data_IF_634533933300
#
_entry.id   IF_634533933300
#
_cell.length_a   1.000
_cell.length_b   1.000
_cell.length_c   1.000
_cell.angle_alpha   90.00
_cell.angle_beta   90.00
_cell.angle_gamma   90.00
#
_symmetry.space_group_name_H-M   'P 1'
#
loop_
_entity.id
_entity.type
_entity.pdbx_description
1 polymer ?
#
# COMPACT_ATOMS: atom_id res chain seq x y z
N UNK A 1 26.72 4.82 -29.87
CA UNK A 1 25.01 4.89 -29.04
C UNK A 1 24.79 4.22 -28.08
N UNK A 2 24.04 5.21 -26.81
CA UNK A 2 23.63 5.04 -25.80
C UNK A 2 22.54 3.92 -26.07
N UNK A 3 22.85 2.73 -24.99
CA UNK A 3 22.43 1.45 -25.24
C UNK A 3 20.39 1.81 -24.59
N UNK A 4 19.35 1.63 -25.01
CA UNK A 4 17.98 2.20 -24.61
C UNK A 4 18.12 1.05 -23.41
N UNK A 5 17.24 1.67 -22.14
CA UNK A 5 16.53 0.72 -20.76
C UNK A 5 15.30 0.50 -21.35
N UNK A 6 15.21 -0.85 -20.94
CA UNK A 6 13.25 -1.04 -21.15
C UNK A 6 12.98 -1.53 -19.36
N UNK A 7 11.64 -0.86 -19.49
CA UNK A 7 11.51 -1.32 -17.71
C UNK A 7 10.40 -2.04 -18.20
N UNK A 8 9.66 -3.03 -17.66
CA UNK A 8 8.35 -3.33 -17.28
C UNK A 8 7.61 -3.21 -16.07
N UNK A 9 6.63 -2.38 -16.58
CA UNK A 9 5.39 -1.81 -15.44
C UNK A 9 5.94 -0.42 -15.11
N UNK A 10 5.09 0.27 -15.00
CA UNK A 10 4.84 1.80 -14.78
C UNK A 10 4.66 2.17 -13.55
N UNK A 11 4.67 0.96 -12.34
CA UNK A 11 4.37 1.11 -10.80
C UNK A 11 5.41 2.54 -10.43
N UNK A 12 5.25 2.66 -9.25
CA UNK A 12 6.56 3.52 -8.52
C UNK A 12 7.96 2.98 -9.00
N UNK A 13 7.92 1.74 -8.60
CA UNK A 13 9.63 1.05 -8.84
C UNK A 13 9.95 1.59 -10.66
N UNK A 14 9.13 1.06 -11.49
CA UNK A 14 9.94 1.33 -12.68
C UNK A 14 9.62 2.75 -13.16
N UNK A 15 8.62 3.99 -12.44
CA UNK A 15 8.78 4.90 -13.03
C UNK A 15 10.15 6.14 -12.15
N UNK A 16 10.55 5.35 -10.68
CA UNK A 16 11.93 5.69 -9.89
C UNK A 16 12.87 5.18 -11.31
N UNK A 17 12.78 4.19 -11.32
CA UNK A 17 14.07 3.48 -11.97
C UNK A 17 14.11 4.39 -13.54
N UNK A 18 12.96 4.49 -14.29
CA UNK A 18 12.92 5.30 -15.69
C UNK A 18 13.80 6.37 -15.47
N UNK A 19 13.12 7.21 -14.09
CA UNK A 19 13.32 8.92 -14.04
C UNK A 19 14.97 8.73 -13.58
N UNK A 20 15.43 8.06 -12.65
CA UNK A 20 17.06 7.96 -12.33
C UNK A 20 17.89 8.10 -13.34
N UNK A 21 17.40 6.74 -14.49
CA UNK A 21 18.11 6.49 -15.89
C UNK A 21 18.04 7.68 -16.49
N UNK A 22 17.40 8.57 -16.67
CA UNK A 22 17.06 9.67 -17.65
C UNK A 22 18.00 10.76 -17.17
N UNK A 23 17.68 10.82 -15.44
CA UNK A 23 18.82 11.95 -15.12
C UNK A 23 20.07 11.80 -15.49
N UNK A 24 20.55 10.57 -15.66
CA UNK A 24 21.66 9.87 -15.93
C UNK A 24 22.12 9.63 -17.59
N UNK A 25 21.20 10.62 -18.29
CA UNK A 25 21.54 10.45 -19.97
C UNK A 25 21.04 9.11 -20.51
N UNK A 26 20.49 8.54 -19.86
CA UNK A 26 19.60 6.88 -20.31
C UNK A 26 18.82 7.07 -20.92
N UNK A 27 18.74 6.94 -22.51
CA UNK A 27 17.07 6.71 -23.08
C UNK A 27 16.52 5.74 -22.26
N UNK A 28 15.20 5.52 -22.03
CA UNK A 28 14.04 4.71 -21.14
C UNK A 28 12.75 4.08 -22.14
N UNK A 29 12.24 3.06 -22.27
CA UNK A 29 11.35 3.01 -22.35
C UNK A 29 10.09 2.18 -21.54
N UNK A 30 9.13 2.63 -20.94
CA UNK A 30 8.61 2.10 -20.14
C UNK A 30 7.24 1.20 -21.02
N UNK A 31 7.35 0.12 -20.56
CA UNK A 31 6.02 -1.19 -21.22
C UNK A 31 4.89 -1.05 -19.73
N UNK A 32 4.01 -0.18 -19.95
CA UNK A 32 2.79 -0.58 -19.05
C UNK A 32 1.90 -1.41 -19.49
N UNK A 33 1.30 -2.14 -18.76
CA UNK A 33 0.20 -3.18 -19.50
C UNK A 33 -1.82 -2.51 -19.38
N UNK A 34 -1.82 -1.30 -18.27
CA UNK A 34 -2.46 -0.64 -18.09
C UNK A 34 -2.65 0.65 -19.18
N UNK A 35 -3.90 1.30 -19.71
CA UNK A 35 -5.31 0.92 -19.49
C UNK A 35 -5.67 -0.70 -20.48
N UNK A 36 -4.95 -1.05 -21.10
CA UNK A 36 -5.43 -2.18 -22.14
C UNK A 36 -5.35 -3.75 -20.81
N UNK A 37 -4.70 -4.02 -20.25
CA UNK A 37 -4.79 -5.30 -19.46
C UNK A 37 -4.97 -4.23 -18.01
N UNK A 38 -6.43 -4.64 -17.42
CA UNK A 38 -6.77 -4.23 -16.04
C UNK A 38 -6.25 -4.90 -15.00
N UNK A 39 -5.93 -4.70 -13.79
CA UNK A 39 -5.50 -5.18 -12.50
C UNK A 39 -6.58 -5.53 -11.39
N UNK A 40 -6.98 -6.05 -10.46
CA UNK A 40 -8.09 -5.48 -9.56
C UNK A 40 -7.81 -4.64 -8.73
N UNK A 41 -6.68 -4.32 -8.26
CA UNK A 41 -6.61 -3.36 -7.37
C UNK A 41 -6.33 -1.64 -8.17
N UNK A 42 -5.86 -1.86 -9.36
CA UNK A 42 -5.65 -0.68 -9.80
C UNK A 42 -6.89 0.46 -10.11
N UNK A 43 -7.28 1.20 -9.94
CA UNK A 43 -8.35 2.50 -10.17
C UNK A 43 -8.45 3.16 -11.35
N UNK A 44 -7.19 3.54 -11.68
CA UNK A 44 -6.83 4.05 -13.29
C UNK A 44 -5.45 3.84 -14.19
N UNK A 45 -5.49 4.49 -14.90
CA UNK A 45 -4.83 3.95 -15.60
C UNK A 45 -3.43 4.87 -15.55
N UNK A 46 -3.58 6.06 -14.34
CA UNK A 46 -2.20 6.57 -14.02
C UNK A 46 -1.10 5.90 -14.03
N UNK A 47 0.50 5.89 -13.96
CA UNK A 47 1.61 5.66 -13.37
C UNK A 47 1.90 5.69 -12.30
N UNK A 48 2.60 4.87 -11.47
CA UNK A 48 2.81 5.13 -10.26
C UNK A 48 1.47 5.22 -9.23
N UNK A 49 0.50 4.41 -9.35
CA UNK A 49 -0.92 4.62 -8.41
C UNK A 49 -0.76 3.75 -6.97
N UNK A 50 -1.29 3.99 -6.36
CA UNK A 50 -1.15 3.42 -5.12
C UNK A 50 -2.14 2.59 -4.62
N UNK A 51 -2.17 1.28 -4.46
CA UNK A 51 -3.12 0.50 -4.38
C UNK A 51 -3.74 0.46 -3.09
N UNK A 52 -3.10 -0.55 -2.23
CA UNK A 52 -3.69 -0.12 -0.87
C UNK A 52 -3.52 1.02 0.11
N UNK A 53 -2.48 1.15 0.51
CA UNK A 53 -2.20 2.40 1.38
C UNK A 53 -2.34 3.81 0.49
N UNK A 54 -2.82 4.63 1.10
CA UNK A 54 -2.00 6.23 0.69
C UNK A 54 -0.71 6.92 1.88
N UNK A 55 0.04 5.62 2.83
CA UNK A 55 0.95 6.11 3.46
C UNK A 55 1.87 5.73 3.06
N UNK A 56 3.26 6.28 3.12
CA UNK A 56 4.50 5.71 2.57
C UNK A 56 5.16 5.44 4.52
N UNK A 57 4.87 5.25 5.41
CA UNK A 57 4.57 4.49 6.67
C UNK A 57 5.14 6.26 7.28
N UNK A 58 6.15 6.19 8.67
CA UNK A 58 6.63 7.10 9.05
C UNK A 58 7.81 7.58 8.42
N UNK A 59 7.90 9.32 7.99
CA UNK A 59 8.30 10.00 7.84
C UNK A 59 10.05 10.70 8.88
N UNK A 60 10.24 9.94 10.05
CA UNK A 60 10.96 10.65 11.02
C UNK A 60 12.68 9.48 10.28
N UNK A 61 13.31 10.48 9.90
CA UNK A 61 14.85 9.93 9.44
C UNK A 61 15.47 10.09 10.27
N UNK A 62 15.41 10.21 11.78
CA UNK A 62 15.97 10.22 12.88
C UNK A 62 15.69 8.86 13.85
N UNK A 63 14.88 8.22 13.92
CA UNK A 63 14.45 7.07 14.73
C UNK A 63 13.44 6.38 14.29
N UNK A 64 13.52 6.24 12.74
CA UNK A 64 12.60 5.38 11.99
C UNK A 64 13.43 5.19 10.65
N UNK A 65 14.35 3.45 10.29
CA UNK A 65 14.49 3.25 9.65
C UNK A 65 13.43 3.47 8.14
N UNK A 66 12.52 3.48 7.58
CA UNK A 66 11.95 3.99 6.92
C UNK A 66 11.62 5.49 6.67
N UNK A 67 11.84 6.09 7.73
CA UNK A 67 12.34 7.73 7.43
C UNK A 67 13.47 8.17 7.01
N UNK A 68 14.68 6.74 7.82
CA UNK A 68 15.75 7.20 6.94
C UNK A 68 16.02 6.61 5.25
N UNK A 69 15.58 5.87 4.99
CA UNK A 69 15.25 5.23 3.46
C UNK A 69 14.57 6.68 2.75
N UNK A 70 13.13 6.69 3.17
CA UNK A 70 12.76 8.52 2.77
C UNK A 70 14.00 9.25 2.82
N UNK A 71 14.69 10.02 3.36
CA UNK A 71 15.63 10.76 3.58
C UNK A 71 16.90 10.67 2.06
N UNK A 72 17.11 9.52 2.65
CA UNK A 72 18.33 8.69 1.37
C UNK A 72 17.57 8.68 -0.04
N UNK A 73 16.40 9.28 -0.43
CA UNK A 73 15.75 8.58 -1.15
C UNK A 73 15.95 10.20 -2.17
N UNK A 74 15.41 10.94 -0.47
CA UNK A 74 15.14 12.80 -1.43
C UNK A 74 16.58 13.29 -1.41
N UNK A 75 17.54 12.86 -1.12
CA UNK A 75 18.92 12.99 -1.36
C UNK A 75 19.57 12.82 -2.78
N UNK A 76 19.17 11.42 -3.29
CA UNK A 76 18.87 11.23 -4.48
C UNK A 76 18.29 11.55 -5.48
N UNK A 77 17.30 12.78 -5.52
CA UNK A 77 16.56 13.17 -6.04
C UNK A 77 15.66 12.28 -7.04
N UNK A 78 14.80 11.12 -5.66
CA UNK A 78 13.71 10.61 -6.33
C UNK A 78 12.48 11.35 -6.82
N UNK A 79 12.13 10.87 -8.09
CA UNK A 79 10.76 11.60 -8.18
C UNK A 79 9.47 11.09 -7.38
N UNK A 80 9.46 9.48 -7.12
CA UNK A 80 8.98 9.01 -6.16
C UNK A 80 8.34 10.22 -4.70
N UNK A 81 9.99 10.53 -3.74
CA UNK A 81 9.59 11.21 -3.04
C UNK A 81 9.25 12.48 -3.33
N UNK A 82 9.70 13.48 -3.88
CA UNK A 82 9.66 14.82 -4.63
C UNK A 82 8.18 14.64 -4.92
N UNK A 83 7.36 14.00 -5.36
CA UNK A 83 5.73 14.07 -5.48
C UNK A 83 5.08 13.39 -4.42
N UNK A 84 5.58 12.49 -3.81
CA UNK A 84 5.09 12.10 -1.93
C UNK A 84 4.59 13.91 -1.52
N UNK A 85 6.25 14.33 -1.05
CA UNK A 85 6.09 16.18 -0.58
C UNK A 85 5.46 16.83 -0.80
N UNK A 86 5.10 16.71 -2.22
CA UNK A 86 4.15 17.80 -2.93
C UNK A 86 2.45 17.87 -2.61
N UNK A 87 2.51 16.01 -2.50
CA UNK A 87 0.71 16.07 -2.74
C UNK A 87 0.90 15.08 -0.94
N UNK A 88 1.57 15.61 -0.33
CA UNK A 88 1.23 15.29 1.22
C UNK A 88 -0.08 15.75 2.05
N UNK A 89 -0.44 14.99 2.54
CA UNK A 89 -1.78 15.18 3.73
C UNK A 89 -1.60 14.82 4.77
N UNK A 90 -1.93 15.96 5.99
CA UNK A 90 -2.06 15.05 7.26
C UNK A 90 -2.05 13.88 7.61
N UNK A 91 -1.23 13.36 8.82
CA UNK A 91 -0.45 11.51 9.14
C UNK A 91 -0.06 12.01 10.20
N UNK A 92 0.15 13.20 10.74
CA UNK A 92 0.78 13.10 11.72
C UNK A 92 2.41 12.99 11.76
N UNK A 93 3.38 11.86 12.38
CA UNK A 93 4.42 11.84 12.08
C UNK A 93 4.43 10.51 11.00
N UNK A 94 3.93 10.44 9.70
CA UNK A 94 3.42 9.54 8.92
C UNK A 94 3.52 10.39 7.51
N UNK A 95 4.52 9.93 6.58
CA UNK A 95 3.96 10.61 4.93
C UNK A 95 2.97 10.09 4.42
N UNK A 96 1.79 10.16 3.97
CA UNK A 96 0.59 10.24 3.04
C UNK A 96 0.43 11.00 2.42
N UNK A 97 0.35 10.46 1.41
CA UNK A 97 -0.18 11.62 0.29
C UNK A 97 -1.79 11.56 -0.37
N UNK A 98 -2.19 12.33 -1.54
CA UNK A 98 -3.11 12.52 -1.93
C UNK A 98 -3.11 11.50 -3.38
N UNK A 99 -4.08 10.23 -2.99
CA UNK A 99 -3.66 9.55 -4.10
C UNK A 99 -3.90 9.72 -5.60
N UNK A 100 -4.76 10.53 -5.79
CA UNK A 100 -5.20 10.94 -7.67
C UNK A 100 -4.16 12.02 -7.93
N UNK A 101 -3.66 13.23 -7.30
CA UNK A 101 -2.75 14.35 -8.19
C UNK A 101 -1.79 13.85 -7.71
N UNK A 102 -1.24 12.82 -6.56
CA UNK A 102 0.29 11.80 -6.84
C UNK A 102 0.30 11.06 -7.50
N UNK A 103 -0.25 10.08 -8.24
CA UNK A 103 -0.46 9.66 -9.47
C UNK A 103 -0.38 10.31 -10.84
N UNK A 104 -0.93 11.42 -11.02
CA UNK A 104 -1.26 12.44 -11.99
C UNK A 104 -0.18 13.00 -12.11
N UNK A 105 0.73 13.33 -11.38
CA UNK A 105 1.76 14.48 -11.02
C UNK A 105 3.54 13.30 -11.50
N UNK A 106 3.23 12.21 -10.93
CA UNK A 106 3.87 11.06 -11.53
C UNK A 106 4.08 10.80 -13.45
N UNK A 107 2.35 10.73 -13.75
CA UNK A 107 2.51 10.54 -14.55
C UNK A 107 2.81 11.85 -15.86
N UNK A 108 2.55 12.66 -15.39
CA UNK A 108 3.03 14.20 -15.98
C UNK A 108 4.32 14.38 -15.89
N UNK A 109 5.16 13.63 -15.06
CA UNK A 109 6.58 14.57 -14.92
C UNK A 109 7.20 13.03 -16.07
N UNK A 110 6.75 11.88 -15.65
CA UNK A 110 7.20 10.62 -16.90
C UNK A 110 6.75 11.05 -18.60
N UNK A 111 5.92 11.44 -18.45
CA UNK A 111 5.45 11.78 -20.47
C UNK A 111 6.16 13.01 -20.70
N UNK A 112 6.49 14.19 -19.69
CA UNK A 112 6.87 15.11 -20.41
C UNK A 112 8.48 15.08 -20.24
N UNK A 113 9.33 13.89 -19.20
CA UNK A 113 10.52 14.10 -19.72
C UNK A 113 11.39 13.18 -21.19
N UNK A 114 12.08 14.13 -21.74
CA UNK A 114 12.51 14.13 -23.26
C UNK A 114 13.39 12.27 -23.45
N UNK A 115 13.87 11.47 -22.59
CA UNK A 115 14.38 10.51 -22.35
C UNK A 115 13.46 9.27 -22.18
N UNK A 116 12.46 9.59 -21.73
CA UNK A 116 11.56 8.80 -21.32
C UNK A 116 10.07 8.46 -22.42
N UNK A 117 10.27 7.33 -22.87
CA UNK A 117 8.87 6.68 -24.09
C UNK A 117 8.03 5.96 -23.00
N UNK A 118 6.69 6.16 -22.99
CA UNK A 118 5.94 4.93 -22.45
C UNK A 118 5.28 4.55 -23.67
N UNK A 119 5.23 2.99 -23.22
CA UNK A 119 4.01 2.04 -24.55
C UNK A 119 3.24 1.18 -23.66
N UNK A 120 1.88 1.29 -23.74
CA UNK A 120 0.97 0.55 -23.35
C UNK A 120 0.71 -0.62 -23.69
N UNK A 121 1.29 -1.72 -23.05
CA UNK A 121 1.60 -2.78 -24.18
C UNK A 121 1.60 -3.68 -22.59
N UNK A 122 1.42 -5.27 -22.90
CA UNK A 122 1.49 -6.37 -22.07
C UNK A 122 2.68 -6.96 -22.65
N UNK A 123 4.31 -7.16 -21.61
CA UNK A 123 5.25 -8.19 -22.20
C UNK A 123 5.00 -9.19 -21.49
N UNK A 124 4.66 -10.37 -22.12
CA UNK A 124 4.27 -11.62 -21.85
C UNK A 124 5.41 -12.70 -21.40
N UNK A 125 6.60 -12.33 -22.14
CA UNK A 125 8.09 -13.07 -21.98
C UNK A 125 8.94 -12.20 -21.58
N UNK A 126 10.30 -12.98 -21.03
CA UNK A 126 11.71 -12.42 -20.61
C UNK A 126 12.58 -12.36 -21.78
N UNK A 127 12.77 -11.04 -22.50
CA UNK A 127 13.76 -10.90 -23.96
C UNK A 127 14.97 -11.22 -23.98
N UNK A 128 15.35 -12.21 -24.65
CA UNK A 128 16.87 -11.87 -24.59
C UNK A 128 17.54 -11.65 -24.77
N UNK A 129 17.33 -10.73 -25.85
CA UNK A 129 18.39 -8.98 -26.27
C UNK A 129 17.55 -7.94 -25.35
N UNK A 130 18.79 -6.64 -25.37
CA UNK A 130 18.92 -5.68 -24.78
C UNK A 130 18.76 -5.52 -23.45
N UNK A 131 18.86 -4.19 -22.45
CA UNK A 131 18.82 -4.10 -21.46
C UNK A 131 17.35 -4.19 -20.54
N UNK A 132 17.01 -4.96 -19.31
CA UNK A 132 15.50 -4.67 -19.12
C UNK A 132 15.82 -4.71 -17.93
N UNK A 133 14.54 -3.94 -17.06
CA UNK A 133 13.84 -3.96 -15.42
C UNK A 133 12.84 -4.46 -15.52
N UNK A 134 12.44 -5.35 -14.80
CA UNK A 134 11.26 -5.95 -14.55
C UNK A 134 10.96 -5.68 -13.18
N UNK A 135 9.74 -4.27 -13.38
CA UNK A 135 9.17 -3.26 -11.92
C UNK A 135 7.79 -3.72 -11.95
N UNK A 136 7.07 -4.56 -12.00
CA UNK A 136 5.53 -5.33 -12.23
C UNK A 136 4.55 -5.22 -10.99
N UNK A 137 5.66 -5.15 -9.96
CA UNK A 137 5.29 -4.83 -8.00
C UNK A 137 4.50 -6.55 -7.94
N UNK A 138 3.22 -6.08 -7.12
CA UNK A 138 2.64 -7.47 -6.68
C UNK A 138 2.02 -8.24 -8.13
N UNK A 139 1.33 -7.23 -9.10
CA UNK A 139 0.54 -7.39 -9.98
C UNK A 139 1.29 -7.99 -11.25
N UNK A 140 2.22 -8.63 -11.21
CA UNK A 140 2.90 -9.45 -12.41
C UNK A 140 1.78 -9.66 -13.39
N UNK A 141 1.53 -9.75 -14.75
CA UNK A 141 0.65 -10.88 -15.46
C UNK A 141 0.67 -12.36 -15.26
N UNK A 142 -0.26 -13.04 -15.93
CA UNK A 142 -0.30 -14.00 -15.56
C UNK A 142 1.00 -14.82 -16.52
N UNK A 143 0.53 -14.29 -17.89
CA UNK A 143 1.65 -14.73 -18.89
C UNK A 143 3.10 -14.52 -18.02
N UNK A 144 3.33 -13.15 -17.88
CA UNK A 144 4.76 -12.93 -17.97
C UNK A 144 5.70 -13.78 -16.24
N UNK A 145 4.72 -14.07 -15.49
CA UNK A 145 4.70 -14.94 -13.76
C UNK A 145 5.04 -16.14 -14.76
N UNK A 146 4.53 -16.70 -15.85
CA UNK A 146 4.91 -18.45 -16.23
C UNK A 146 6.18 -17.77 -17.24
N UNK A 147 6.11 -17.18 -17.47
CA UNK A 147 7.62 -16.54 -18.55
C UNK A 147 8.60 -16.73 -17.25
N UNK A 148 8.63 -15.96 -15.90
CA UNK A 148 9.66 -16.22 -15.11
C UNK A 148 9.86 -17.21 -14.74
N UNK A 149 8.91 -18.15 -14.09
CA UNK A 149 8.73 -19.35 -14.00
C UNK A 149 8.99 -20.53 -14.95
N UNK A 150 9.30 -20.36 -15.94
CA UNK A 150 9.69 -21.35 -16.83
C UNK A 150 11.44 -20.92 -16.74
N UNK A 151 11.97 -19.89 -17.19
CA UNK A 151 13.63 -19.23 -17.15
C UNK A 151 13.61 -19.53 -15.63
N UNK A 152 13.24 -19.42 -14.42
CA UNK A 152 13.86 -19.70 -13.42
C UNK A 152 13.91 -21.07 -12.95
N UNK A 153 12.93 -21.63 -13.46
CA UNK A 153 12.95 -22.87 -12.63
C UNK A 153 12.38 -23.30 -11.23
N UNK A 154 12.01 -21.85 -11.29
CA UNK A 154 11.48 -22.31 -9.41
C UNK A 154 10.16 -21.68 -9.54
N UNK A 155 9.27 -22.05 -8.76
CA UNK A 155 7.43 -21.46 -8.60
C UNK A 155 7.76 -19.98 -8.04
N UNK A 156 6.49 -19.27 -8.65
CA UNK A 156 6.91 -18.06 -7.89
C UNK A 156 5.88 -18.23 -6.58
N UNK A 157 6.64 -17.45 -5.82
CA UNK A 157 6.56 -17.34 -4.13
C UNK A 157 4.72 -16.30 -4.89
N UNK A 158 4.29 -16.87 -3.99
CA UNK A 158 3.01 -15.27 -3.59
C UNK A 158 2.75 -15.51 -2.16
N UNK A 159 2.53 -14.37 -1.99
CA UNK A 159 1.84 -14.01 -0.49
C UNK A 159 0.52 -13.27 -0.80
N UNK A 160 -0.11 -13.63 -0.31
CA UNK A 160 -1.77 -12.55 0.26
C UNK A 160 -1.37 -10.96 1.10
N UNK A 161 -2.10 -9.72 -0.03
CA UNK A 161 -2.06 -8.85 0.63
C UNK A 161 -3.63 -8.29 1.12
N UNK A 162 -4.00 -7.91 1.56
CA UNK A 162 -5.22 -7.04 2.11
C UNK A 162 -5.31 -5.88 2.21
N UNK A 163 -6.29 -5.61 1.40
CA UNK A 163 -6.72 -4.03 1.21
C UNK A 163 -7.54 -3.55 2.50
N UNK A 164 -7.47 -2.45 3.22
CA UNK A 164 -8.36 -1.67 4.28
C UNK A 164 -9.63 -0.92 3.26
N UNK A 165 -10.81 -0.98 3.52
CA UNK A 165 -11.91 -0.43 3.30
C UNK A 165 -11.98 0.99 3.61
N UNK A 166 -12.55 2.11 2.84
CA UNK A 166 -12.50 3.52 2.61
C UNK A 166 -14.03 4.00 2.85
N UNK A 167 -14.10 4.83 3.83
CA UNK A 167 -15.23 5.08 4.09
C UNK A 167 -15.56 6.93 3.97
N UNK A 168 -16.94 7.58 4.00
CA UNK A 168 -17.27 8.57 3.20
C UNK A 168 -17.48 9.31 4.58
N UNK A 169 -16.65 10.64 4.70
CA UNK A 169 -16.68 11.28 5.63
C UNK A 169 -17.87 11.69 6.36
N UNK A 170 -19.08 11.74 5.41
CA UNK A 170 -20.40 12.53 6.11
C UNK A 170 -21.08 11.51 6.18
N UNK A 171 -20.91 10.39 6.57
CA UNK A 171 -21.73 9.22 6.76
C UNK A 171 -21.13 8.66 8.36
N UNK A 172 -20.09 9.65 9.22
CA UNK A 172 -19.40 9.58 10.23
C UNK A 172 -20.05 9.75 11.43
N UNK A 173 -21.02 9.55 12.39
CA UNK A 173 -20.90 10.16 13.59
C UNK A 173 -20.21 10.77 14.33
N UNK A 174 -19.71 12.16 14.22
CA UNK A 174 -18.76 12.94 14.98
C UNK A 174 -19.03 13.56 16.34
N UNK A 175 -20.56 12.61 16.75
CA UNK A 175 -20.91 13.30 18.17
C UNK A 175 -20.15 11.88 18.93
N UNK A 176 -19.70 10.78 18.35
CA UNK A 176 -18.98 9.73 18.96
C UNK A 176 -17.68 9.39 19.00
N UNK A 177 -17.22 10.54 17.51
CA UNK A 177 -15.71 10.05 16.97
C UNK A 177 -15.39 11.40 17.02
N UNK A 178 -13.89 11.49 17.19
CA UNK A 178 -13.28 13.06 17.56
C UNK A 178 -11.87 12.99 16.68
N UNK A 179 -11.21 13.86 16.54
CA UNK A 179 -10.55 14.24 15.99
C UNK A 179 -9.10 14.11 16.50
N UNK A 180 -8.25 13.84 16.89
CA UNK A 180 -6.80 13.90 17.13
C UNK A 180 -5.47 12.69 16.49
N UNK A 181 -4.35 13.13 16.75
CA UNK A 181 -2.56 11.91 16.31
C UNK A 181 -2.74 11.75 18.00
N UNK A 182 -1.99 10.50 17.92
CA UNK A 182 -1.57 9.93 18.63
C UNK A 182 -0.52 10.46 19.67
N UNK A 183 -0.64 10.64 21.01
CA UNK A 183 0.27 11.81 21.90
C UNK A 183 0.51 13.20 21.22
N UNK A 184 -0.55 13.71 20.54
CA UNK A 184 -0.88 15.08 19.96
C UNK A 184 0.36 15.07 19.13
N UNK A 185 1.20 13.94 18.39
CA UNK A 185 2.01 14.28 17.56
C UNK A 185 1.93 15.19 16.33
N UNK A 186 2.99 15.90 16.12
CA UNK A 186 2.55 16.78 14.52
C UNK A 186 3.13 18.36 14.98
N UNK A 187 3.46 18.97 14.22
CA UNK A 187 4.19 20.12 14.86
C UNK A 187 2.81 21.23 14.55
N UNK A 188 2.14 21.01 13.30
CA UNK A 188 0.62 22.30 13.28
C UNK A 188 -0.55 21.02 13.76
N UNK A 189 -1.66 22.30 14.86
CA UNK A 189 -2.74 21.94 14.66
C UNK A 189 -3.48 20.89 14.06
N UNK A 190 -3.49 20.84 12.16
CA UNK A 190 -3.87 19.81 11.79
C UNK A 190 -2.92 18.19 11.57
N UNK A 191 -1.67 18.50 11.43
CA UNK A 191 -1.45 17.50 11.85
C UNK A 191 -1.31 16.05 13.09
N UNK A 192 -1.89 17.02 14.47
CA UNK A 192 -2.11 16.73 15.97
C UNK A 192 -3.44 16.49 15.55
N UNK A 193 -4.77 16.51 14.88
CA UNK A 193 -5.93 16.29 14.31
C UNK A 193 -5.75 15.70 13.15
N UNK A 194 -4.83 14.85 12.64
CA UNK A 194 -4.93 13.75 11.12
C UNK A 194 -5.88 12.76 11.57
N UNK A 195 -6.22 12.43 12.72
CA UNK A 195 -6.75 11.24 12.95
C UNK A 195 -7.99 11.05 13.28
N UNK A 196 -9.18 10.61 13.15
CA UNK A 196 -10.63 10.48 13.51
C UNK A 196 -10.42 8.95 14.34
N UNK A 197 -11.19 9.06 15.50
CA UNK A 197 -10.70 8.35 16.66
C UNK A 197 -11.72 7.71 16.97
N UNK A 198 -12.39 6.42 16.83
CA UNK A 198 -13.48 6.18 17.42
C UNK A 198 -13.46 4.73 18.34
N UNK A 199 -13.99 5.37 19.90
CA UNK A 199 -13.92 4.57 21.06
C UNK A 199 -14.86 3.44 20.67
N UNK A 200 -14.35 2.17 21.78
CA UNK A 200 -14.84 1.32 22.07
C UNK A 200 -14.56 0.63 23.84
N UNK A 201 -15.92 0.90 24.36
CA UNK A 201 -15.91 -0.19 25.39
C UNK A 201 -15.72 -1.08 25.53
N UNK A 202 -15.50 -2.03 26.84
CA UNK A 202 -14.71 -3.48 26.62
C UNK A 202 -15.76 -4.51 25.88
N UNK A 203 -17.44 -4.42 26.29
CA UNK A 203 -18.84 -5.05 26.02
C UNK A 203 -18.50 -4.91 24.37
N UNK A 204 -18.44 -3.40 24.11
CA UNK A 204 -18.05 -3.42 22.60
C UNK A 204 -17.20 -3.77 21.68
N UNK A 205 -15.96 -3.82 22.69
CA UNK A 205 -14.43 -4.81 21.94
C UNK A 205 -15.41 -6.47 21.86
N UNK A 206 -15.71 -6.64 22.51
CA UNK A 206 -15.28 -7.94 22.94
C UNK A 206 -16.56 -8.80 21.71
N UNK A 207 -17.90 -7.94 21.28
CA UNK A 207 -19.00 -8.46 20.59
C UNK A 207 -18.27 -7.94 19.31
N UNK A 208 -17.57 -7.02 18.85
CA UNK A 208 -16.83 -6.92 17.83
C UNK A 208 -15.91 -8.08 17.32
N UNK A 209 -14.89 -8.67 18.32
CA UNK A 209 -13.94 -9.52 18.21
C UNK A 209 -14.83 -10.67 17.97
N UNK A 210 -15.59 -11.11 18.36
CA UNK A 210 -16.58 -12.06 18.02
C UNK A 210 -17.00 -12.09 16.85
N UNK A 211 -17.97 -11.10 16.39
CA UNK A 211 -18.52 -10.75 14.83
C UNK A 211 -17.76 -11.20 13.95
N UNK A 212 -16.17 -10.70 14.47
CA UNK A 212 -15.02 -10.57 13.17
C UNK A 212 -14.38 -12.14 13.37
N UNK A 213 -14.59 -12.74 14.11
CA UNK A 213 -14.17 -14.23 14.13
C UNK A 213 -15.16 -15.12 13.58
N UNK A 214 -16.00 -14.41 13.53
CA UNK A 214 -17.37 -15.45 12.78
C UNK A 214 -17.43 -14.99 11.79
N UNK A 215 -17.15 -13.78 11.49
CA UNK A 215 -17.40 -12.96 9.77
C UNK A 215 -17.13 -14.29 8.29
N UNK A 216 -17.89 -14.26 7.70
CA UNK A 216 -17.55 -15.22 6.35
C UNK A 216 -16.39 -14.16 5.48
N UNK A 217 -15.45 -15.05 5.41
CA UNK A 217 -13.92 -14.92 4.95
C UNK A 217 -14.43 -15.71 3.08
N UNK A 218 -13.17 -15.14 2.62
CA UNK A 218 -12.45 -15.36 1.14
C UNK A 218 -11.74 -16.95 1.78
N UNK A 219 -11.94 -17.47 1.27
CA UNK A 219 -11.37 -19.14 0.70
C UNK A 219 -10.11 -18.98 -0.23
N UNK A 220 -9.24 -19.62 0.21
CA UNK A 220 -8.12 -19.73 -0.81
C UNK A 220 -8.30 -21.10 -1.10
N UNK A 221 -7.63 -21.09 -2.68
CA UNK A 221 -7.76 -22.11 -3.52
C UNK A 221 -7.19 -23.48 -2.64
N UNK A 222 -7.65 -24.74 -2.91
CA UNK A 222 -6.87 -25.74 -2.68
C UNK A 222 -5.23 -26.02 -2.88
N UNK A 223 -4.06 -25.99 -1.64
CA UNK A 223 -2.66 -26.31 -2.07
C UNK A 223 -2.27 -24.79 -2.24
N UNK A 224 -3.20 -23.84 -2.02
CA UNK A 224 -2.54 -22.12 -1.99
C UNK A 224 -2.27 -22.33 -0.40
N UNK A 225 -0.80 -22.26 0.04
CA UNK A 225 -0.69 -21.70 1.81
C UNK A 225 -0.81 -19.94 1.94
N UNK A 226 -1.41 -19.75 2.53
CA UNK A 226 -1.50 -18.06 3.19
C UNK A 226 -0.43 -17.73 3.67
N UNK A 227 0.69 -17.39 3.09
CA UNK A 227 1.68 -16.59 3.87
C UNK A 227 0.79 -14.75 3.70
N UNK A 228 0.98 -14.18 4.42
CA UNK A 228 0.90 -12.80 4.49
C UNK A 228 2.36 -12.10 4.71
N UNK A 229 2.12 -10.90 4.39
CA UNK A 229 3.03 -9.95 4.81
C UNK A 229 2.65 -9.45 6.21
N UNK A 230 3.58 -9.08 7.15
CA UNK A 230 3.70 -9.06 8.57
C UNK A 230 2.74 -7.36 8.48
N UNK A 231 2.72 -6.74 7.50
CA UNK A 231 2.16 -4.79 7.81
C UNK A 231 1.33 -5.25 6.80
N UNK A 232 0.66 -6.29 6.25
CA UNK A 232 -0.59 -6.02 5.61
C UNK A 232 -1.44 -7.64 5.96
N UNK A 233 -1.41 -8.00 6.82
CA UNK A 233 -2.09 -9.13 7.74
C UNK A 233 -3.13 -8.34 8.35
N UNK A 234 -4.12 -9.58 7.64
CA UNK A 234 -5.69 -9.49 7.56
C UNK A 234 -6.09 -9.49 9.30
N UNK A 235 -7.35 -8.18 9.59
CA UNK A 235 -7.42 -7.89 10.81
C UNK A 235 -7.96 -8.90 11.84
N UNK A 236 -8.72 -9.92 10.92
CA UNK A 236 -9.45 -11.10 11.55
C UNK A 236 -7.89 -12.38 11.60
N UNK A 237 -7.19 -12.00 11.04
CA UNK A 237 -5.85 -13.40 11.17
C UNK A 237 -5.14 -12.61 12.82
N UNK A 238 -5.18 -11.28 12.65
CA UNK A 238 -5.15 -11.24 13.61
C UNK A 238 -5.59 -11.18 15.12
N UNK A 239 -6.80 -10.96 14.87
CA UNK A 239 -7.82 -11.63 16.03
C UNK A 239 -7.92 -13.09 16.48
N UNK A 240 -7.31 -13.81 15.21
CA UNK A 240 -7.55 -15.52 15.81
C UNK A 240 -6.12 -15.87 16.32
N UNK A 241 -4.91 -14.86 16.71
CA UNK A 241 -3.80 -15.26 17.12
C UNK A 241 -4.55 -14.94 18.94
N UNK A 242 -5.14 -14.20 18.98
CA UNK A 242 -5.53 -14.34 20.59
C UNK A 242 -6.60 -12.62 20.85
N UNK A 243 -7.95 -13.05 21.46
CA UNK A 243 -8.59 -11.77 21.88
C UNK A 243 -8.40 -10.21 21.67
N UNK A 244 -6.91 -9.87 22.62
CA UNK A 244 -6.28 -9.10 22.87
C UNK A 244 -5.32 -8.59 22.00
N UNK A 245 -4.99 -9.21 21.16
CA UNK A 245 -3.82 -9.02 19.80
C UNK A 245 -4.14 -7.66 19.13
N UNK A 246 -5.48 -7.31 19.04
CA UNK A 246 -5.88 -5.50 18.33
C UNK A 246 -5.32 -5.08 19.29
N UNK A 247 -6.30 -4.84 20.79
CA UNK A 247 -5.95 -3.67 21.59
C UNK A 247 -4.72 -3.83 21.83
N UNK A 248 -3.74 -4.15 21.24
CA UNK A 248 -1.99 -3.99 21.66
C UNK A 248 -1.34 -3.80 20.32
N UNK A 249 -2.15 -3.93 19.12
CA UNK A 249 -2.01 -3.24 17.97
C UNK A 249 -2.83 -2.56 17.17
N UNK A 250 -3.68 -2.75 15.91
CA UNK A 250 -4.25 -1.10 15.36
C UNK A 250 -5.73 -0.45 16.22
N UNK A 251 -5.75 -1.10 17.32
CA UNK A 251 -6.64 -0.82 18.16
C UNK A 251 -6.53 0.06 19.58
N UNK A 252 -5.12 -0.13 19.40
CA UNK A 252 -4.45 0.38 21.12
C UNK A 252 -5.16 1.62 21.33
N UNK A 253 -5.43 1.93 22.71
CA UNK A 253 -6.42 3.28 22.73
C UNK A 253 -4.78 4.01 23.78
N UNK A 254 -3.55 3.82 23.85
CA UNK A 254 -2.82 4.23 24.29
C UNK A 254 -2.59 5.40 24.05
N UNK A 255 -2.71 6.65 24.21
CA UNK A 255 -2.08 8.31 23.82
C UNK A 255 -2.83 9.00 23.00
N UNK A 256 -4.04 8.34 23.51
CA UNK A 256 -5.49 8.60 23.07
C UNK A 256 -6.48 9.35 24.00
N UNK A 257 -7.23 10.90 24.11
CA UNK A 257 -8.11 11.31 25.24
C UNK A 257 -9.16 11.36 24.33
N UNK A 258 -10.14 10.49 24.90
CA UNK A 258 -11.71 10.58 24.33
C UNK A 258 -12.47 12.18 24.68
N UNK A 259 -12.30 13.18 23.82
CA UNK A 259 -12.75 14.27 23.63
C UNK A 259 -14.62 14.48 24.14
N UNK A 260 -15.16 13.54 23.93
CA UNK A 260 -16.34 13.16 24.24
C UNK A 260 -16.88 12.79 25.96
N UNK A 261 -15.76 11.96 26.26
CA UNK A 261 -15.11 11.36 27.65
C UNK A 261 -13.98 11.54 28.38
N UNK A 262 -13.28 12.65 28.14
CA UNK A 262 -12.37 12.86 28.95
C UNK A 262 -11.50 11.81 30.48
N UNK A 263 -12.50 11.79 31.25
CA UNK A 263 -12.49 11.37 32.08
C UNK A 263 -12.49 9.55 32.56
N UNK A 264 -12.82 9.05 31.30
CA UNK A 264 -13.17 7.83 30.65
C UNK A 264 -11.98 7.27 29.78
N UNK A 265 -11.14 6.22 30.07
CA UNK A 265 -10.16 5.91 28.54
C UNK A 265 -10.98 4.81 28.34
N UNK A 266 -10.95 4.86 26.91
CA UNK A 266 -11.64 3.98 25.91
C UNK A 266 -10.90 2.55 26.23
N UNK A 267 -11.42 1.38 26.29
CA UNK A 267 -10.82 -0.07 25.97
C UNK A 267 -10.03 -0.10 24.70
N UNK A 268 -10.64 0.16 24.10
CA UNK A 268 -10.29 0.01 22.65
C UNK A 268 -9.91 1.38 21.92
N UNK A 269 -9.82 1.71 20.48
CA UNK A 269 -9.77 2.65 19.49
C UNK A 269 -9.62 2.60 18.06
N UNK A 270 -10.36 2.64 17.16
CA UNK A 270 -10.48 2.49 15.60
C UNK A 270 -9.82 3.76 15.33
N UNK A 271 -8.56 3.56 14.86
CA UNK A 271 -8.49 5.29 13.82
C UNK A 271 -8.46 4.59 12.35
N UNK A 272 -9.51 6.18 11.96
CA UNK A 272 -9.32 6.57 10.29
C UNK A 272 -8.60 7.43 10.15
N UNK A 273 -7.54 7.49 9.25
CA UNK A 273 -6.43 8.61 8.45
C UNK A 273 -7.75 9.08 7.02
N UNK A 274 -7.42 10.19 7.03
CA UNK A 274 -7.75 10.97 5.72
C UNK A 274 -7.32 10.14 4.45
N UNK A 275 -8.13 9.95 3.20
CA UNK A 275 -7.44 9.12 2.18
C UNK A 275 -7.15 10.57 0.80
N UNK A 276 -7.73 11.65 1.39
CA UNK A 276 -7.58 12.69 0.06
C UNK A 276 -7.47 13.85 1.07
N UNK A 277 -7.03 15.25 0.00
CA UNK A 277 -7.04 16.21 0.61
C UNK A 277 -8.34 16.95 1.35
N UNK A 278 -9.18 16.99 0.43
CA UNK A 278 -10.47 17.34 0.62
C UNK A 278 -11.26 16.93 2.34
N UNK A 279 -10.64 15.41 2.82
CA UNK A 279 -10.81 15.55 3.99
C UNK A 279 -12.54 14.61 3.93
N UNK A 280 -12.88 14.34 2.71
CA UNK A 280 -14.22 13.62 2.31
C UNK A 280 -14.28 11.76 2.26
N UNK A 281 -12.44 11.75 2.45
CA UNK A 281 -12.39 10.39 2.10
C UNK A 281 -11.55 9.91 3.49
N UNK A 282 -12.21 8.96 4.58
CA UNK A 282 -11.41 8.57 5.56
C UNK A 282 -10.86 6.66 5.12
N UNK A 283 -9.65 6.06 5.11
CA UNK A 283 -9.26 4.18 5.51
C UNK A 283 -8.76 4.59 6.52
N UNK A 284 -9.69 3.27 7.01
CA UNK A 284 -9.32 2.40 8.51
C UNK A 284 -8.35 2.14 8.66
N UNK A 285 -7.59 2.58 9.51
CA UNK A 285 -6.06 2.19 9.71
C UNK A 285 -5.99 0.73 9.91
N UNK A 286 -4.96 -0.18 9.63
CA UNK A 286 -5.18 -1.65 9.88
C UNK A 286 -6.28 -2.39 10.25
N UNK A 287 -7.19 -1.91 9.32
CA UNK A 287 -8.15 -3.07 9.03
C UNK A 287 -8.23 -3.42 7.74
N UNK A 288 -6.88 -4.32 7.63
CA UNK A 288 -7.36 -5.24 5.99
C UNK A 288 -7.85 -6.21 5.77
N UNK A 289 -8.66 -6.32 5.37
CA UNK A 289 -9.52 -7.64 5.68
C UNK A 289 -9.56 -8.92 4.88
N UNK A 290 -10.39 -9.58 4.50
CA UNK A 290 -10.40 -11.01 3.83
C UNK A 290 -11.81 -11.36 3.72
N UNK A 291 -12.57 -10.64 4.90
CA UNK A 291 -14.21 -10.88 5.01
C UNK A 291 -14.59 -10.62 3.27
N UNK A 292 -15.80 -11.12 3.38
CA UNK A 292 -16.43 -10.93 2.00
C UNK A 292 -17.71 -9.46 2.67
N UNK A 293 -17.72 -8.94 1.47
CA UNK A 293 -18.14 -7.82 1.32
C UNK A 293 -19.74 -7.20 2.36
N UNK A 294 -20.54 -8.21 2.36
CA UNK A 294 -21.46 -8.66 3.35
C UNK A 294 -21.07 -8.59 4.94
N UNK A 295 -20.30 -9.25 4.79
CA UNK A 295 -19.63 -9.06 6.16
C UNK A 295 -19.07 -8.28 6.48
N UNK A 296 -18.33 -7.56 5.82
CA UNK A 296 -17.56 -6.38 6.42
C UNK A 296 -18.32 -4.97 6.50
N UNK A 297 -19.32 -4.81 5.80
CA UNK A 297 -20.28 -4.41 5.94
C UNK A 297 -21.40 -4.25 7.23
N UNK A 298 -21.61 -5.37 7.79
CA UNK A 298 -22.58 -5.55 8.79
C UNK A 298 -21.40 -5.45 10.63
N UNK A 299 -19.82 -6.11 10.00
CA UNK A 299 -18.84 -5.88 11.49
C UNK A 299 -18.18 -4.65 11.38
N UNK A 300 -18.38 -3.96 10.43
CA UNK A 300 -17.57 -2.63 10.66
C UNK A 300 -18.50 -1.64 11.33
N UNK A 301 -19.95 -2.02 10.87
CA UNK A 301 -20.83 -0.90 11.01
C UNK A 301 -21.04 -0.98 13.19
N UNK A 302 -20.41 -2.50 13.56
CA UNK A 302 -20.52 -2.10 14.84
C UNK A 302 -19.86 -1.35 15.68
N UNK A 303 -18.61 -0.74 14.71
CA UNK A 303 -17.59 0.10 15.44
C UNK A 303 -18.31 1.54 15.75
N UNK A 304 -18.37 1.88 17.06
CA UNK A 304 -19.28 3.56 17.38
C UNK A 304 -18.63 4.09 16.65
N UNK A 305 -19.84 4.98 16.08
CA UNK A 305 -19.07 6.11 15.24
C UNK A 305 -19.67 5.90 13.37
N UNK A 306 -19.76 4.74 12.95
CA UNK A 306 -20.11 4.01 12.24
C UNK A 306 -20.93 3.48 11.65
N UNK A 307 -21.68 3.33 12.43
CA UNK A 307 -23.20 2.95 12.13
C UNK A 307 -23.63 2.31 10.89
N UNK A 308 -23.83 3.78 10.93
CA UNK A 308 -24.10 4.44 9.50
C UNK A 308 -23.21 4.45 8.32
N UNK A 309 -22.33 3.93 8.70
CA UNK A 309 -20.81 4.35 7.75
C UNK A 309 -21.55 3.49 6.02
N UNK A 310 -20.67 4.72 4.90
CA UNK A 310 -20.65 4.44 3.59
C UNK A 310 -19.79 4.34 3.07
N UNK A 311 -19.40 3.14 2.23
CA UNK A 311 -17.80 2.58 2.00
C UNK A 311 -17.84 3.06 0.97
N UNK A 312 -16.96 3.97 0.05
CA UNK A 312 -16.49 4.30 -0.94
C UNK A 312 -15.47 3.31 -1.75
N UNK A 313 -15.14 2.10 -0.85
CA UNK A 313 -14.28 1.14 -0.89
C UNK A 313 -14.17 0.23 -0.03
N UNK A 314 -15.07 -0.64 -0.43
CA UNK A 314 -14.56 -2.25 0.36
C UNK A 314 -13.28 -3.08 0.21
N UNK A 315 -12.82 -3.24 1.34
CA UNK A 315 -11.24 -4.07 1.81
C UNK A 315 -11.99 -5.57 0.71
N UNK A 316 -10.43 -6.09 0.45
CA UNK A 316 -10.51 -6.81 -0.46
C UNK A 316 -9.18 -8.06 0.00
N UNK A 317 -9.03 -9.07 -0.61
CA UNK A 317 -7.84 -10.12 -0.17
C UNK A 317 -7.07 -10.02 -1.89
N UNK A 318 -5.86 -9.76 -2.18
CA UNK A 318 -5.48 -10.27 -3.73
C UNK A 318 -4.13 -11.30 -3.33
N UNK A 319 -4.11 -12.26 -4.45
CA UNK A 319 -2.90 -12.81 -4.18
C UNK A 319 -1.42 -11.93 -5.40
N UNK A 320 -0.48 -11.96 -4.67
CA UNK A 320 0.76 -11.15 -4.92
C UNK A 320 1.72 -12.09 -5.17
N UNK A 321 2.60 -11.62 -6.66
CA UNK A 321 3.64 -12.80 -7.31
C UNK A 321 5.25 -11.73 -6.95
N UNK A 322 5.96 -12.82 -6.00
CA UNK A 322 7.43 -12.23 -6.19
C UNK A 322 8.44 -13.50 -6.25
N UNK A 323 9.39 -13.43 -6.64
CA UNK A 323 10.63 -14.17 -6.85
C UNK A 323 11.23 -14.41 -5.69
N UNK A 324 12.03 -15.61 -4.96
CA UNK A 324 13.33 -15.73 -4.43
C UNK A 324 14.42 -15.04 -5.04
N UNK A 325 14.82 -13.82 -4.41
CA UNK A 325 15.83 -12.99 -5.06
C UNK A 325 16.96 -13.09 -4.30
N UNK A 326 17.19 -13.45 -2.96
CA UNK A 326 18.41 -14.17 -2.65
C UNK A 326 19.09 -15.99 -3.32
N UNK A 327 18.34 -16.23 -3.65
CA UNK A 327 18.75 -17.28 -4.71
C UNK A 327 18.69 -17.26 -6.36
N UNK A 328 17.78 -16.15 -6.60
CA UNK A 328 17.77 -16.08 -8.07
C UNK A 328 18.44 -15.00 -8.65
N UNK A 329 18.46 -14.32 -7.47
CA UNK A 329 19.43 -12.80 -8.25
C UNK A 329 20.63 -12.59 -7.65
N UNK A 330 21.82 -11.61 -8.65
CA UNK A 330 23.29 -11.15 -7.83
C UNK A 330 22.65 -10.41 -6.87
N UNK A 331 23.82 -9.81 -6.45
CA UNK A 331 23.80 -8.37 -5.70
C UNK A 331 23.49 -7.46 -6.82
N UNK A 332 23.78 -7.02 -7.99
CA UNK A 332 23.29 -6.30 -8.53
C UNK A 332 21.34 -6.31 -9.08
N UNK A 333 21.32 -7.21 -8.73
CA UNK A 333 19.62 -7.31 -8.84
C UNK A 333 19.62 -8.18 -10.72
N UNK A 334 20.40 -8.42 -10.71
CA UNK A 334 20.62 -9.40 -12.07
C UNK A 334 19.83 -11.06 -11.33
N UNK A 335 19.11 -11.25 -12.60
CA UNK A 335 18.94 -12.44 -13.07
C UNK A 335 20.13 -13.31 -13.12
N UNK A 336 20.25 -14.30 -12.65
CA UNK A 336 21.69 -15.28 -12.61
C UNK A 336 21.51 -16.11 -13.79
N UNK A 337 20.52 -16.48 -14.10
CA UNK A 337 20.52 -17.27 -15.54
C UNK A 337 20.11 -16.54 -16.81
N UNK A 338 19.95 -15.18 -16.76
CA UNK A 338 19.68 -14.21 -17.93
C UNK A 338 19.98 -12.42 -17.45
N UNK A 339 21.39 -12.19 -17.55
CA UNK A 339 22.49 -11.45 -16.85
C UNK A 339 21.84 -9.55 -17.42
N UNK A 340 20.96 -9.66 -18.90
CA UNK A 340 20.65 -8.65 -19.31
C UNK A 340 19.24 -7.52 -18.44
N UNK A 341 18.77 -8.78 -17.85
CA UNK A 341 17.07 -8.52 -17.35
C UNK A 341 17.35 -8.14 -15.45
N UNK A 342 16.92 -7.43 -14.97
CA UNK A 342 17.18 -7.21 -13.71
C UNK A 342 15.56 -6.78 -12.96
N UNK A 343 15.73 -7.08 -11.71
CA UNK A 343 14.55 -6.90 -11.23
C UNK A 343 14.50 -5.70 -10.26
N UNK A 344 13.60 -5.22 -9.76
CA UNK A 344 12.96 -4.00 -8.94
C UNK A 344 12.01 -3.99 -8.54
N UNK A 345 11.85 -3.18 -7.31
CA UNK A 345 10.26 -3.24 -6.53
C UNK A 345 10.29 -4.41 -5.64
N UNK A 346 8.51 -4.41 -5.39
CA UNK A 346 8.10 -5.44 -4.65
C UNK A 346 8.39 -6.89 -5.40
N UNK A 347 8.32 -7.30 -6.77
CA UNK A 347 8.31 -8.61 -7.16
C UNK A 347 9.64 -8.88 -6.52
N UNK A 348 10.54 -8.48 -6.18
CA UNK A 348 11.80 -9.17 -5.78
C UNK A 348 11.52 -9.24 -3.99
N UNK A 349 10.32 -9.27 -3.62
CA UNK A 349 10.46 -9.63 -2.30
C UNK A 349 10.53 -8.95 -0.70
N UNK A 350 10.87 -7.72 -1.25
CA UNK A 350 10.69 -6.86 -0.75
C UNK A 350 9.39 -6.00 -0.07
N UNK A 351 9.15 -5.59 0.96
CA UNK A 351 7.50 -5.15 1.59
C UNK A 351 7.72 -3.36 1.88
N UNK A 352 7.20 -3.22 1.19
CA UNK A 352 6.39 -1.28 1.12
C UNK A 352 7.10 -0.29 -0.02
N UNK A 353 6.24 0.59 -0.34
CA UNK A 353 6.31 1.39 -0.97
C UNK A 353 7.82 2.05 -1.68
N UNK A 354 8.53 2.20 -0.47
CA UNK A 354 10.04 2.67 -0.99
C UNK A 354 10.73 1.90 -0.91
N UNK A 355 10.74 0.60 0.13
CA UNK A 355 11.84 -0.52 -0.23
C UNK A 355 11.87 -1.16 -1.72
#
# INVERSE_FOLDING_TARGET
>A
MTQRLNIIGGGMAGCEAAWQAAQLGVPVTIHEMRPKVETFAHQTGDLGEMVCSNSFRSDDDEQNAVGLVHWEMRAAGSLIMATADKHRIPAGGALAVDREPYAKSITAAIHAHPLIDVTYEEITHLPDEGLWIVATGPFTSGALAEAIQAETGAEALAFFDAIAPIIYADSIDMSRAWMQSRYDKGETEEERTAYLNCPMSKAQYEAFIDALLEAEKTEFKPGETAGYFDGCLPIEVMAERGRETLRFGPMKPVGLCNAHDPENKPYAVVQLRRDNALGTLFNIVGFQTKMKYGAQTRVLRMIPGLEEAEFARLGGIHRNSFINSPTLLTPQMQLKSKPNIRFAGQITGVEGYVE
#
